data_IF_036997426590
#
_entry.id   IF_036997426590
#
_cell.length_a   1.000
_cell.length_b   1.000
_cell.length_c   1.000
_cell.angle_alpha   90.00
_cell.angle_beta   90.00
_cell.angle_gamma   90.00
#
_symmetry.space_group_name_H-M   'P 1'
#
loop_
_entity.id
_entity.type
_entity.pdbx_description
1 polymer ?
#
# COMPACT_ATOMS: atom_id res chain seq x y z
N UNK A 1 3.39 -20.70 -7.66
CA UNK A 1 3.58 -19.97 -8.38
C UNK A 1 2.94 -18.51 -7.51
N UNK A 2 3.57 -17.64 -7.34
CA UNK A 2 3.68 -16.83 -6.01
C UNK A 2 3.33 -15.04 -6.84
N UNK A 3 2.17 -15.42 -6.80
CA UNK A 3 2.15 -13.90 -7.80
C UNK A 3 2.25 -12.73 -7.15
N UNK A 4 2.64 -11.42 -7.45
CA UNK A 4 2.77 -10.31 -6.65
C UNK A 4 2.07 -9.33 -7.34
N UNK A 5 2.04 -8.03 -6.15
CA UNK A 5 1.36 -6.79 -7.25
C UNK A 5 2.40 -5.80 -6.59
N UNK A 6 2.39 -4.94 -8.01
CA UNK A 6 3.64 -4.41 -7.87
C UNK A 6 2.91 -2.74 -7.67
N UNK A 7 2.97 -1.98 -6.81
CA UNK A 7 2.40 -0.58 -6.64
C UNK A 7 3.26 0.11 -6.84
N UNK A 8 3.55 0.91 -7.64
CA UNK A 8 4.13 2.02 -7.77
C UNK A 8 3.44 3.65 -8.30
N UNK A 9 3.87 4.36 -7.45
CA UNK A 9 3.11 6.03 -6.84
C UNK A 9 3.95 6.89 -7.04
N UNK A 10 4.09 8.29 -7.04
CA UNK A 10 4.44 9.18 -6.87
C UNK A 10 3.72 10.00 -6.03
N UNK A 11 4.28 10.50 -5.08
CA UNK A 11 3.65 11.10 -3.79
C UNK A 11 4.23 12.92 -4.09
N UNK A 12 3.20 13.72 -3.49
CA UNK A 12 3.61 14.88 -2.96
C UNK A 12 4.70 15.54 -2.39
N UNK A 13 5.86 16.37 -2.44
CA UNK A 13 6.79 16.21 -2.06
C UNK A 13 6.50 16.88 -0.68
N UNK A 14 5.55 17.27 0.28
CA UNK A 14 5.14 17.44 1.38
C UNK A 14 4.57 15.84 2.47
N UNK A 15 4.61 15.04 1.54
CA UNK A 15 3.95 13.30 1.62
C UNK A 15 5.32 12.64 1.42
N UNK A 16 6.17 12.68 0.89
CA UNK A 16 7.50 11.74 0.55
C UNK A 16 7.75 11.42 2.31
N UNK A 17 8.21 12.34 3.51
CA UNK A 17 8.26 11.75 4.38
C UNK A 17 7.27 10.39 5.02
N UNK A 18 5.78 10.95 5.22
CA UNK A 18 5.00 10.28 5.63
C UNK A 18 4.71 8.95 5.33
N UNK A 19 4.40 8.96 3.38
CA UNK A 19 5.13 7.60 2.92
C UNK A 19 6.23 6.92 3.13
N UNK A 20 7.47 7.25 3.00
CA UNK A 20 8.63 6.62 3.67
C UNK A 20 8.34 5.98 5.01
N UNK A 21 7.98 6.62 5.97
CA UNK A 21 7.70 6.00 7.41
C UNK A 21 6.36 5.01 7.41
N UNK A 22 5.54 5.27 6.64
CA UNK A 22 4.28 4.37 6.31
C UNK A 22 4.93 2.87 5.56
N UNK A 23 6.29 2.93 4.31
CA UNK A 23 6.15 1.66 4.14
C UNK A 23 7.27 0.93 5.21
N UNK A 24 7.75 1.81 6.00
CA UNK A 24 8.77 1.45 6.62
C UNK A 24 7.85 0.49 7.97
N UNK A 25 7.04 1.00 8.31
CA UNK A 25 6.36 0.27 9.18
C UNK A 25 5.42 -1.10 8.60
N UNK A 26 5.27 -1.35 7.66
CA UNK A 26 4.99 -2.47 6.35
C UNK A 26 6.32 -3.60 6.44
N UNK A 27 7.34 -2.87 6.33
CA UNK A 27 8.55 -4.07 6.36
C UNK A 27 8.64 -4.42 7.95
N UNK A 28 8.85 -4.19 8.95
CA UNK A 28 8.73 -4.33 10.13
C UNK A 28 7.70 -4.86 10.84
N UNK A 29 8.21 -6.44 10.43
CA UNK A 29 7.57 -7.76 11.15
C UNK A 29 6.05 -7.45 12.02
N UNK A 30 5.06 -8.37 11.23
CA UNK A 30 3.71 -8.78 11.55
C UNK A 30 2.62 -7.67 12.73
N UNK A 31 3.19 -6.51 13.21
CA UNK A 31 3.14 -5.42 14.70
C UNK A 31 1.95 -4.22 13.81
N UNK A 32 2.95 -4.02 12.28
CA UNK A 32 2.88 -3.09 11.85
C UNK A 32 1.48 -2.76 11.10
N UNK A 33 0.11 -3.39 11.27
CA UNK A 33 -1.19 -3.12 10.88
C UNK A 33 -1.16 -1.88 11.47
N UNK A 34 -1.61 -1.44 12.39
CA UNK A 34 -2.10 -0.45 13.39
C UNK A 34 -1.32 1.20 13.41
N UNK A 35 -0.06 0.80 13.54
CA UNK A 35 0.97 1.58 13.44
C UNK A 35 1.06 2.51 11.40
N UNK A 36 0.85 1.51 10.87
CA UNK A 36 0.53 2.00 9.61
C UNK A 36 -0.72 2.66 9.44
N UNK A 37 -2.04 1.99 10.27
CA UNK A 37 -3.18 2.76 10.47
C UNK A 37 -3.39 4.04 10.37
N UNK A 38 -2.69 4.17 11.61
CA UNK A 38 -2.84 5.11 12.64
C UNK A 38 -2.04 6.49 11.90
N UNK A 39 -0.62 5.59 11.17
CA UNK A 39 -0.24 7.02 10.61
C UNK A 39 -0.46 7.53 9.87
N UNK A 40 -1.40 6.34 8.42
CA UNK A 40 -2.46 6.98 7.55
C UNK A 40 -3.54 7.67 8.18
N UNK A 41 -4.10 7.59 8.79
CA UNK A 41 -5.13 8.03 9.49
C UNK A 41 -4.53 9.60 9.78
N UNK A 42 -3.50 9.77 10.37
CA UNK A 42 -2.66 11.13 11.16
C UNK A 42 -2.18 12.13 9.55
N UNK A 43 -1.69 11.30 8.76
CA UNK A 43 -1.31 11.80 7.42
C UNK A 43 -2.03 12.38 6.27
N UNK A 44 -3.23 11.25 6.06
CA UNK A 44 -3.72 11.19 4.90
C UNK A 44 -5.37 11.52 4.94
N UNK A 45 -5.84 11.12 6.80
CA UNK A 45 -6.84 11.73 6.86
C UNK A 45 -8.16 10.42 7.22
N UNK A 46 -9.19 11.02 8.08
CA UNK A 46 -10.02 10.03 7.94
C UNK A 46 -10.16 9.26 7.00
N UNK A 47 -10.72 9.22 5.69
CA UNK A 47 -11.24 8.62 4.78
C UNK A 47 -10.13 7.99 3.64
N UNK A 48 -8.90 7.83 4.08
CA UNK A 48 -7.89 6.53 3.95
C UNK A 48 -8.05 5.70 4.82
N UNK A 49 -7.99 5.83 6.42
CA UNK A 49 -7.96 5.17 7.32
C UNK A 49 -9.28 4.08 7.21
N UNK A 50 -11.01 5.26 7.23
CA UNK A 50 -11.98 3.88 6.73
C UNK A 50 -11.59 3.20 5.62
N UNK A 51 -11.30 3.56 4.45
CA UNK A 51 -11.11 2.42 2.92
C UNK A 51 -9.92 1.65 3.75
N UNK A 52 -9.22 1.43 4.74
CA UNK A 52 -7.78 0.92 4.95
C UNK A 52 -8.18 -0.25 6.15
N UNK A 53 -9.31 0.48 6.94
CA UNK A 53 -9.52 -0.64 7.69
C UNK A 53 -10.66 -1.58 6.98
N UNK A 54 -11.94 -1.30 6.13
CA UNK A 54 -12.38 -2.07 5.25
C UNK A 54 -11.82 -3.29 4.76
N UNK A 55 -10.76 -2.48 3.88
CA UNK A 55 -9.87 -3.55 3.19
C UNK A 55 -9.13 -4.84 3.84
N UNK A 56 -8.43 -4.25 5.23
CA UNK A 56 -8.15 -5.34 6.07
C UNK A 56 -9.08 -6.06 7.14
N UNK A 57 -10.11 -5.68 6.89
CA UNK A 57 -11.42 -6.72 7.46
C UNK A 57 -11.97 -7.62 6.45
N UNK A 58 -11.74 -7.13 5.00
CA UNK A 58 -12.04 -8.91 4.02
C UNK A 58 -10.86 -8.91 3.60
N UNK A 59 -9.21 -8.52 3.56
CA UNK A 59 -8.73 -9.39 3.00
C UNK A 59 -7.56 -9.98 4.43
N UNK A 60 -7.11 -8.87 5.19
CA UNK A 60 -6.54 -9.76 6.41
C UNK A 60 -5.30 -8.65 6.45
N UNK A 61 -4.25 -8.68 7.10
CA UNK A 61 -2.79 -7.58 7.39
C UNK A 61 -1.72 -8.39 6.72
N UNK A 62 -2.37 -9.61 6.02
CA UNK A 62 -1.26 -10.85 6.04
C UNK A 62 -0.80 -10.68 4.02
N UNK A 63 -2.27 -9.70 3.64
CA UNK A 63 -1.83 -9.24 2.25
C UNK A 63 -1.32 -8.04 2.17
N UNK A 64 -0.95 -7.13 3.59
CA UNK A 64 0.19 -6.23 3.29
C UNK A 64 1.24 -6.54 3.50
N UNK A 65 1.90 -7.75 3.56
CA UNK A 65 3.63 -8.33 3.86
C UNK A 65 3.94 -7.70 2.51
N UNK A 66 5.16 -6.84 2.81
CA UNK A 66 5.76 -5.98 1.86
C UNK A 66 7.35 -6.56 2.36
N UNK A 67 7.24 -7.80 1.07
CA UNK A 67 8.96 -7.86 1.45
C UNK A 67 10.07 -7.23 1.28
N UNK A 68 9.97 -5.78 0.50
CA UNK A 68 10.43 -4.51 0.40
C UNK A 68 9.66 -3.45 -0.94
N UNK A 69 10.21 -2.57 -0.40
CA UNK A 69 9.71 -0.85 -1.06
C UNK A 69 11.22 0.12 -1.48
N UNK A 70 11.10 0.51 -2.81
CA UNK A 70 11.93 1.34 -3.24
C UNK A 70 11.60 2.60 -3.24
N UNK A 71 12.55 3.60 -3.42
CA UNK A 71 11.73 5.36 -3.27
C UNK A 71 13.05 6.15 -4.73
N UNK A 72 12.81 6.33 -5.53
CA UNK A 72 13.82 7.12 -6.44
C UNK A 72 12.77 8.37 -6.72
N UNK A 73 13.38 9.37 -5.62
CA UNK A 73 12.94 10.83 -5.41
C UNK A 73 11.32 10.88 -4.65
N UNK A 74 10.76 10.79 -5.45
CA UNK A 74 9.04 11.37 -4.85
C UNK A 74 8.19 10.00 -5.22
N UNK A 75 9.33 8.96 -5.81
CA UNK A 75 8.47 8.07 -6.61
C UNK A 75 8.23 6.54 -5.43
N UNK A 76 7.70 5.76 -4.94
CA UNK A 76 7.58 4.85 -3.94
C UNK A 76 6.90 3.85 -5.13
N UNK A 77 7.76 2.84 -4.97
CA UNK A 77 7.43 1.57 -5.17
C UNK A 77 7.64 -0.01 -4.37
N UNK A 78 6.67 -0.82 -4.13
CA UNK A 78 6.31 -1.98 -3.46
C UNK A 78 5.84 -2.66 -3.68
N UNK A 79 5.99 -4.02 -3.59
CA UNK A 79 5.18 -5.12 -3.94
C UNK A 79 4.62 -6.18 -2.85
N UNK A 80 3.11 -6.75 -2.60
CA UNK A 80 2.73 -7.66 -2.27
C UNK A 80 2.39 -8.63 -2.59
N UNK A 81 1.98 -9.89 -2.08
CA UNK A 81 1.47 -10.66 -2.14
C UNK A 81 0.32 -10.85 -2.83
N UNK A 82 0.39 -11.43 -4.23
CA UNK A 82 -1.15 -11.37 -4.79
C UNK A 82 -2.32 -12.76 -4.41
N UNK A 83 -3.28 -12.29 -3.92
CA UNK A 83 -4.38 -13.32 -3.63
C UNK A 83 -4.80 -13.82 -4.73
N UNK A 84 -6.10 -14.63 -4.39
CA UNK A 84 -6.68 -15.99 -5.49
C UNK A 84 -7.50 -14.99 -6.51
N UNK A 85 -8.30 -13.55 -5.98
CA UNK A 85 -8.80 -12.70 -6.35
C UNK A 85 -8.30 -11.42 -6.28
N UNK A 86 -7.21 -11.37 -7.08
CA UNK A 86 -6.07 -10.16 -7.05
C UNK A 86 -6.40 -9.21 -8.23
N UNK A 87 -7.09 -9.51 -8.74
CA UNK A 87 -8.53 -8.47 -9.57
C UNK A 87 -9.49 -7.34 -9.00
N UNK A 88 -9.74 -8.18 -7.70
CA UNK A 88 -10.75 -7.51 -6.55
C UNK A 88 -9.59 -6.78 -5.89
N UNK A 89 -8.53 -7.15 -5.37
CA UNK A 89 -7.45 -6.35 -4.87
C UNK A 89 -6.99 -5.60 -5.09
N UNK A 90 -6.68 -5.29 -6.63
CA UNK A 90 -6.46 -4.41 -7.40
C UNK A 90 -7.22 -3.26 -7.25
N UNK A 91 -8.33 -3.59 -7.56
CA UNK A 91 -9.76 -2.53 -7.48
C UNK A 91 -9.48 -1.88 -6.15
N UNK A 92 -9.93 -2.71 -5.02
CA UNK A 92 -9.98 -1.83 -3.63
C UNK A 92 -8.54 -1.14 -3.36
N UNK A 93 -7.39 -1.41 -3.88
CA UNK A 93 -5.58 -0.65 -3.98
C UNK A 93 -6.30 0.37 -4.44
N UNK A 94 -6.53 0.65 -5.85
CA UNK A 94 -7.25 1.71 -6.69
C UNK A 94 -7.60 2.77 -5.70
N UNK A 95 -8.89 1.78 -5.32
CA UNK A 95 -9.53 3.22 -4.45
C UNK A 95 -9.41 3.85 -2.86
N UNK A 96 -8.64 2.67 -2.60
CA UNK A 96 -7.62 3.34 -1.36
C UNK A 96 -6.22 3.88 -1.69
N UNK A 97 -5.95 4.04 -3.01
CA UNK A 97 -4.67 5.12 -3.41
C UNK A 97 -5.41 6.13 -4.04
N UNK A 98 -6.29 5.80 -4.68
CA UNK A 98 -7.09 6.93 -5.14
C UNK A 98 -7.29 8.16 -4.36
N UNK A 99 -7.18 7.78 -2.57
CA UNK A 99 -8.01 8.86 -1.68
C UNK A 99 -6.71 9.84 -1.07
N UNK A 100 -5.62 9.17 -1.67
CA UNK A 100 -4.37 9.50 -0.84
C UNK A 100 -3.87 10.74 -2.16
N UNK A 101 -3.01 11.79 -1.07
CA UNK A 101 -2.06 12.66 -2.28
C UNK A 101 -1.20 12.27 -2.95
N UNK A 102 -1.48 11.65 -4.07
CA UNK A 102 -0.28 10.87 -4.83
C UNK A 102 -0.88 11.10 -6.24
N UNK A 103 0.02 10.81 -7.15
CA UNK A 103 -0.15 10.76 -9.04
C UNK A 103 0.73 9.66 -9.66
N UNK A 104 0.15 9.76 -10.49
CA UNK A 104 1.01 8.28 -11.21
C UNK A 104 1.05 7.12 -10.78
N UNK A 105 -0.64 6.69 -10.02
CA UNK A 105 -0.74 5.66 -9.63
C UNK A 105 -0.74 4.37 -10.60
N UNK A 106 -0.08 3.21 -10.37
CA UNK A 106 0.17 1.76 -11.23
C UNK A 106 0.17 0.63 -10.44
N UNK A 107 -1.09 0.12 -10.60
CA UNK A 107 -0.70 -1.51 -9.60
C UNK A 107 -0.71 -2.13 -11.03
N UNK A 108 0.64 -3.30 -10.95
CA UNK A 108 0.72 -3.94 -11.71
C UNK A 108 0.74 -5.66 -11.45
N UNK A 109 0.16 -6.67 -11.66
CA UNK A 109 0.54 -7.86 -11.50
C UNK A 109 1.85 -8.37 -12.29
N UNK A 110 2.76 -8.75 -11.42
CA UNK A 110 3.82 -9.51 -11.12
C UNK A 110 3.81 -11.21 -11.03
N UNK A 111 4.52 -11.73 -11.95
CA UNK A 111 4.84 -13.12 -11.89
C UNK A 111 4.86 -13.58 -13.08
N UNK A 112 6.13 -15.01 -13.09
CA UNK A 112 6.26 -15.66 -14.04
C UNK A 112 5.27 -16.38 -14.38
N UNK A 113 5.27 -16.72 -15.91
CA UNK A 113 4.15 -17.76 -16.25
C UNK A 113 4.94 -18.75 -16.53
#
# INVERSE_FOLDING_TARGET
MDNQIEISFRSDKEHVQAWEAALKLLVQDGTAGMEFQDHMLKHFGKSVDEKLEEFLEEWGTEVFYVEGWDQENSQFSFEIPAIDDWDAQIDQLRSLFSLCPISGLKIELFGEE
#
